data_IF_523571372045
#
_entry.id   IF_523571372045
#
_cell.length_a   1.000
_cell.length_b   1.000
_cell.length_c   1.000
_cell.angle_alpha   90.00
_cell.angle_beta   90.00
_cell.angle_gamma   90.00
#
_symmetry.space_group_name_H-M   'P 1'
#
loop_
_entity.id
_entity.type
_entity.pdbx_description
1 polymer ?
#
# COMPACT_ATOMS: atom_id res chain seq x y z
N UNK A 1 -2.04 27.96 1.03
CA UNK A 1 -1.10 26.48 0.96
C UNK A 1 -1.30 25.64 -0.14
N UNK A 2 0.08 25.18 -0.90
CA UNK A 2 -0.39 24.49 -1.68
C UNK A 2 -0.95 22.89 -1.25
N UNK A 3 -1.24 21.71 -1.88
CA UNK A 3 -1.62 20.69 -0.97
C UNK A 3 -0.60 20.19 -0.56
N UNK A 4 -0.33 19.50 0.76
CA UNK A 4 0.70 18.19 0.98
C UNK A 4 0.46 16.98 0.42
N UNK A 5 1.24 16.73 -0.79
CA UNK A 5 1.50 15.42 -1.16
C UNK A 5 1.99 14.44 -0.73
N UNK A 6 0.75 13.34 -0.19
CA UNK A 6 0.95 12.09 0.26
C UNK A 6 2.71 11.83 0.02
N UNK A 7 2.98 11.46 -1.08
CA UNK A 7 4.00 10.92 -1.86
C UNK A 7 5.42 11.39 -1.64
N UNK A 8 5.48 12.81 -1.84
CA UNK A 8 6.04 14.21 -1.34
C UNK A 8 7.14 13.30 -0.33
N UNK A 9 6.30 13.64 0.53
CA UNK A 9 6.78 13.55 2.36
C UNK A 9 6.92 11.62 2.30
N UNK A 10 6.21 10.95 1.60
CA UNK A 10 6.91 9.71 1.97
C UNK A 10 8.44 9.39 1.04
N UNK A 11 8.50 9.82 0.19
CA UNK A 11 9.66 10.13 -0.78
C UNK A 11 11.02 10.90 0.34
N UNK A 12 10.86 11.85 0.70
CA UNK A 12 11.49 12.91 1.49
C UNK A 12 11.92 11.60 2.80
N UNK A 13 11.25 11.24 3.48
CA UNK A 13 11.26 10.26 4.61
C UNK A 13 12.05 8.72 4.41
N UNK A 14 11.52 8.17 2.90
CA UNK A 14 12.15 7.61 2.26
C UNK A 14 13.84 7.52 2.07
N UNK A 15 14.00 8.21 2.03
CA UNK A 15 15.23 9.00 1.58
C UNK A 15 16.25 9.61 2.51
N UNK A 16 15.69 10.28 3.60
CA UNK A 16 15.98 10.11 5.16
C UNK A 16 16.54 8.86 5.76
N UNK A 17 15.80 7.69 5.72
CA UNK A 17 15.78 6.70 6.50
C UNK A 17 16.86 5.60 5.52
N UNK A 18 17.13 5.82 4.27
CA UNK A 18 17.89 5.33 3.49
C UNK A 18 19.52 5.73 4.08
N UNK A 19 19.39 7.01 4.58
CA UNK A 19 21.24 7.75 4.62
C UNK A 19 20.70 8.88 5.75
N UNK A 20 22.24 9.00 5.78
CA UNK A 20 22.19 9.94 6.47
C UNK A 20 22.60 11.28 5.90
N UNK A 21 21.59 12.31 5.84
CA UNK A 21 21.30 13.41 4.79
C UNK A 21 21.08 14.58 5.50
N UNK A 22 22.09 15.72 5.00
CA UNK A 22 21.67 16.93 5.25
C UNK A 22 21.23 17.77 4.51
N UNK A 23 20.02 19.05 4.71
CA UNK A 23 19.15 19.83 4.04
C UNK A 23 20.10 20.11 2.71
N UNK A 24 21.38 20.41 2.24
CA UNK A 24 22.08 20.59 1.03
C UNK A 24 21.74 19.32 0.43
N UNK A 25 22.21 18.19 0.60
CA UNK A 25 21.86 17.17 0.01
C UNK A 25 20.50 16.71 -0.57
N UNK A 26 19.71 16.62 0.45
CA UNK A 26 18.60 16.34 0.26
C UNK A 26 17.92 17.12 -0.88
N UNK A 27 18.30 18.42 -1.12
CA UNK A 27 17.64 19.54 -1.47
C UNK A 27 18.25 19.32 -3.13
N UNK A 28 19.62 18.89 -2.97
CA UNK A 28 20.24 18.74 -4.68
C UNK A 28 19.58 17.57 -5.34
N UNK A 29 18.88 16.05 -4.37
CA UNK A 29 18.36 14.97 -4.95
C UNK A 29 17.04 14.87 -5.06
N UNK A 30 16.43 16.01 -4.57
CA UNK A 30 14.62 15.79 -4.94
C UNK A 30 14.08 17.29 -5.26
N UNK A 31 14.81 18.59 -5.26
CA UNK A 31 14.70 19.49 -6.05
C UNK A 31 13.38 19.84 -7.48
N UNK A 32 14.06 19.03 -7.88
CA UNK A 32 13.52 19.19 -9.51
C UNK A 32 12.49 17.64 -9.43
N UNK A 33 12.09 17.03 -8.78
CA UNK A 33 10.90 16.02 -8.64
C UNK A 33 10.16 16.49 -7.76
N UNK A 34 10.10 17.11 -6.37
CA UNK A 34 9.07 17.74 -5.24
C UNK A 34 9.28 19.57 -5.42
N UNK A 35 7.99 20.12 -5.81
CA UNK A 35 7.87 21.67 -5.97
C UNK A 35 7.74 21.70 -4.26
N UNK A 36 8.00 22.84 -4.08
CA UNK A 36 8.05 23.44 -3.06
C UNK A 36 9.08 22.32 -1.52
N UNK A 37 9.89 21.65 -1.79
CA UNK A 37 10.59 20.90 -1.16
C UNK A 37 11.30 21.18 0.26
N UNK A 38 11.76 22.40 0.08
CA UNK A 38 12.05 23.57 1.32
C UNK A 38 11.18 23.67 2.42
N UNK A 39 10.03 24.17 1.96
CA UNK A 39 8.59 24.22 2.86
C UNK A 39 7.76 22.82 3.16
N UNK A 40 8.40 21.85 2.58
CA UNK A 40 8.20 20.37 3.10
C UNK A 40 8.64 20.03 3.73
N UNK A 41 10.21 20.37 3.60
CA UNK A 41 11.08 20.09 5.37
C UNK A 41 11.36 20.86 5.95
N UNK A 42 10.98 21.96 6.37
CA UNK A 42 10.27 23.09 7.03
C UNK A 42 9.19 22.66 7.58
N UNK A 43 8.28 22.27 7.15
CA UNK A 43 7.13 21.24 8.04
C UNK A 43 7.12 19.85 8.56
N UNK A 44 8.01 19.51 8.16
CA UNK A 44 8.76 18.06 8.69
C UNK A 44 9.43 18.13 9.92
N UNK A 45 9.92 19.33 10.14
CA UNK A 45 10.61 19.74 11.29
C UNK A 45 10.07 20.59 12.00
N UNK A 46 8.91 21.43 11.74
CA UNK A 46 7.94 22.04 12.73
C UNK A 46 7.09 21.24 13.24
N UNK A 47 7.42 19.64 12.91
CA UNK A 47 5.48 18.77 13.33
C UNK A 47 6.64 17.83 13.58
N UNK A 48 8.00 17.94 14.09
CA UNK A 48 9.23 17.13 14.77
C UNK A 48 8.61 15.64 14.00
N UNK A 49 9.04 15.45 12.75
CA UNK A 49 8.56 14.42 11.79
C UNK A 49 10.16 13.97 11.93
N UNK A 50 11.04 15.09 11.36
CA UNK A 50 12.77 14.89 11.42
C UNK A 50 12.96 15.44 12.46
N UNK A 51 14.10 15.30 12.58
CA UNK A 51 15.24 16.47 13.35
C UNK A 51 16.21 16.77 12.48
N UNK A 52 16.72 17.42 12.81
CA UNK A 52 18.38 17.70 12.39
C UNK A 52 19.26 17.90 13.81
N UNK A 53 19.74 17.02 14.30
CA UNK A 53 20.84 16.31 14.50
C UNK A 53 22.60 16.80 13.92
N UNK A 54 23.07 17.70 14.59
CA UNK A 54 24.11 18.45 13.73
C UNK A 54 24.22 18.39 12.26
N UNK A 55 23.62 18.97 12.16
CA UNK A 55 23.27 19.34 10.73
C UNK A 55 22.57 18.22 9.74
N UNK A 56 22.76 16.86 10.24
CA UNK A 56 21.63 15.74 9.75
C UNK A 56 20.64 15.55 9.80
N UNK A 57 19.95 15.03 9.10
CA UNK A 57 18.19 14.66 9.28
C UNK A 57 18.47 13.29 9.96
N UNK A 58 17.63 13.24 10.87
CA UNK A 58 16.89 12.03 11.17
C UNK A 58 15.87 11.84 11.78
N UNK A 59 14.86 10.53 11.80
CA UNK A 59 13.95 10.48 11.50
C UNK A 59 13.53 10.05 13.14
N UNK A 60 11.85 10.66 13.53
CA UNK A 60 11.63 10.50 14.81
C UNK A 60 10.70 9.47 15.34
N UNK A 61 10.18 9.03 16.07
CA UNK A 61 9.03 7.57 16.25
C UNK A 61 7.89 7.93 15.45
N UNK A 62 7.44 9.38 15.70
CA UNK A 62 6.30 10.25 14.86
C UNK A 62 6.23 10.02 13.59
N UNK A 63 8.08 10.40 12.86
CA UNK A 63 7.86 10.18 10.97
C UNK A 63 7.81 9.19 11.05
N UNK A 64 8.58 7.91 11.90
CA UNK A 64 8.70 6.58 11.11
C UNK A 64 7.43 5.99 11.18
N UNK A 65 6.20 6.09 12.45
CA UNK A 65 5.14 5.98 12.26
C UNK A 65 4.50 6.74 10.99
N UNK A 66 4.47 7.99 10.69
CA UNK A 66 4.06 8.67 9.72
C UNK A 66 4.31 8.00 8.40
N UNK A 67 5.57 7.78 7.95
CA UNK A 67 6.31 6.92 6.80
C UNK A 67 5.72 5.45 6.86
N UNK A 68 5.61 4.56 7.75
CA UNK A 68 4.97 3.53 7.99
C UNK A 68 3.22 3.85 7.32
N UNK A 69 2.89 5.07 8.04
CA UNK A 69 1.43 5.35 7.82
C UNK A 69 1.21 6.43 6.20
N UNK A 70 2.46 6.06 5.36
CA UNK A 70 2.19 5.89 3.70
C UNK A 70 2.92 5.16 3.04
N UNK A 71 3.77 4.53 3.64
CA UNK A 71 3.95 2.79 2.99
C UNK A 71 2.52 1.81 3.24
N UNK A 72 2.39 1.65 4.41
CA UNK A 72 1.08 1.28 4.53
C UNK A 72 0.04 2.60 4.37
N UNK A 73 -0.98 2.11 4.17
CA UNK A 73 -2.59 3.44 3.97
C UNK A 73 -2.85 3.32 5.28
N UNK A 74 -2.61 4.03 6.35
CA UNK A 74 -3.37 3.79 7.68
C UNK A 74 -3.60 4.54 8.81
N UNK A 75 -4.19 4.58 9.39
CA UNK A 75 -6.13 5.08 9.41
C UNK A 75 -6.03 5.78 10.55
N UNK A 76 -7.06 6.77 10.83
CA UNK A 76 -7.66 7.11 11.84
C UNK A 76 -8.63 8.39 12.27
N UNK A 77 -9.55 8.48 11.69
CA UNK A 77 -10.54 8.93 11.63
C UNK A 77 -12.14 8.93 11.15
N UNK A 78 -11.96 8.93 9.74
CA UNK A 78 -13.18 7.94 9.18
C UNK A 78 -12.97 6.55 8.69
N UNK A 79 -11.45 6.12 9.24
CA UNK A 79 -10.84 4.62 9.11
C UNK A 79 -11.36 3.23 9.55
N UNK A 80 -12.30 3.14 10.40
CA UNK A 80 -12.79 2.41 11.25
C UNK A 80 -13.27 1.52 9.65
N UNK A 81 -13.99 1.93 8.91
CA UNK A 81 -14.58 1.33 7.92
C UNK A 81 -13.46 1.07 6.63
N UNK A 82 -12.80 2.05 6.56
CA UNK A 82 -11.57 1.62 5.61
C UNK A 82 -10.65 0.38 6.00
N UNK A 83 -10.35 0.31 7.37
CA UNK A 83 -9.21 -0.63 7.69
C UNK A 83 -9.92 -2.01 7.59
N UNK A 84 -11.50 -2.38 7.73
CA UNK A 84 -11.37 -3.40 7.26
C UNK A 84 -11.82 -3.88 5.79
N UNK A 85 -11.62 -3.25 5.12
CA UNK A 85 -11.95 -3.04 3.82
C UNK A 85 -10.08 -3.75 3.06
N UNK A 86 -9.31 -3.52 4.41
CA UNK A 86 -7.29 -4.53 3.64
C UNK A 86 -7.50 -5.99 4.18
N UNK A 87 -8.45 -6.62 4.43
CA UNK A 87 -8.23 -7.91 4.63
C UNK A 87 -9.02 -8.19 3.22
N UNK A 88 -8.75 -9.79 3.68
CA UNK A 88 -9.19 -10.76 2.40
C UNK A 88 -10.64 -10.18 1.83
N UNK A 89 -11.48 -10.19 2.65
CA UNK A 89 -12.94 -10.22 2.89
C UNK A 89 -13.16 -8.53 1.99
N UNK A 90 -12.32 -7.48 2.27
CA UNK A 90 -12.50 -6.16 1.97
C UNK A 90 -11.87 -5.82 0.84
N UNK A 91 -10.58 -6.84 -0.28
CA UNK A 91 -10.72 -7.01 -1.52
C UNK A 91 -11.61 -7.52 -2.13
N UNK A 92 -12.85 -8.10 -1.86
CA UNK A 92 -13.50 -8.78 -2.32
C UNK A 92 -14.83 -7.94 -2.25
N UNK A 93 -15.04 -6.85 -0.99
CA UNK A 93 -16.19 -5.94 -1.27
C UNK A 93 -15.78 -5.14 -1.85
N UNK A 94 -14.75 -4.62 -2.41
CA UNK A 94 -14.41 -3.27 -3.32
C UNK A 94 -14.80 -3.73 -4.63
N UNK A 95 -14.05 -5.29 -4.97
CA UNK A 95 -14.13 -5.58 -6.39
C UNK A 95 -16.16 -5.80 -6.76
N UNK A 96 -16.96 -6.04 -5.82
CA UNK A 96 -18.33 -6.52 -5.40
C UNK A 96 -18.80 -4.61 -5.75
N UNK A 97 -18.43 -4.05 -5.12
CA UNK A 97 -18.83 -2.20 -5.27
C UNK A 97 -18.50 -1.81 -6.62
N UNK A 98 -17.24 -1.86 -6.97
CA UNK A 98 -17.19 -1.94 -8.87
C UNK A 98 -17.44 -2.51 -9.68
N UNK A 99 -18.02 -4.05 -9.62
CA UNK A 99 -19.07 -4.78 -10.42
C UNK A 99 -20.54 -4.01 -10.21
N UNK A 100 -21.34 -3.42 -8.96
CA UNK A 100 -22.15 -3.08 -9.10
C UNK A 100 -22.19 -1.71 -9.45
N UNK A 101 -21.10 -0.75 -9.51
CA UNK A 101 -20.65 0.66 -9.87
C UNK A 101 -21.55 0.64 -11.56
N UNK A 102 -20.93 -0.67 -12.28
CA UNK A 102 -21.16 -1.10 -13.92
C UNK A 102 -22.60 -1.01 -14.08
N UNK A 103 -23.13 -2.44 -13.42
CA UNK A 103 -24.62 -2.22 -13.55
C UNK A 103 -25.25 -3.09 -12.20
N UNK A 104 -26.14 -3.63 -12.01
CA UNK A 104 -27.40 -3.89 -11.10
C UNK A 104 -26.75 -5.36 -11.27
N UNK A 105 -26.62 -6.31 -10.11
CA UNK A 105 -26.32 -8.21 -10.76
C UNK A 105 -26.82 -8.92 -9.24
N UNK A 106 -26.88 -10.07 -9.93
CA UNK A 106 -27.36 -11.37 -9.06
C UNK A 106 -26.37 -11.49 -8.33
N UNK A 107 -26.18 -12.36 -7.16
CA UNK A 107 -25.18 -12.89 -6.22
C UNK A 107 -24.41 -13.89 -7.69
N UNK A 108 -25.14 -14.33 -8.44
CA UNK A 108 -24.71 -15.36 -9.28
C UNK A 108 -23.36 -14.76 -10.33
N UNK A 109 -24.06 -13.70 -10.32
CA UNK A 109 -23.05 -13.20 -11.71
C UNK A 109 -22.15 -12.13 -11.12
N UNK A 110 -22.35 -11.58 -9.89
CA UNK A 110 -21.02 -11.05 -9.26
C UNK A 110 -19.89 -11.96 -8.96
N UNK A 111 -20.16 -13.52 -8.95
CA UNK A 111 -19.55 -14.18 -8.49
C UNK A 111 -18.64 -14.75 -10.04
N UNK A 112 -19.27 -14.86 -11.05
CA UNK A 112 -18.84 -15.64 -12.70
C UNK A 112 -18.00 -14.49 -12.95
N UNK A 113 -18.52 -12.96 -12.73
CA UNK A 113 -17.25 -11.57 -13.21
C UNK A 113 -15.99 -11.63 -12.43
N UNK A 114 -16.26 -11.78 -11.26
CA UNK A 114 -15.39 -11.73 -9.80
C UNK A 114 -14.12 -12.74 -10.86
N UNK A 115 -14.22 -14.29 -11.23
CA UNK A 115 -13.65 -15.03 -11.90
C UNK A 115 -12.94 -14.77 -13.19
N UNK A 116 -13.78 -14.23 -13.68
CA UNK A 116 -13.50 -13.53 -15.34
C UNK A 116 -12.78 -12.65 -15.33
N UNK A 117 -12.89 -11.53 -14.50
CA UNK A 117 -11.50 -10.10 -13.85
C UNK A 117 -10.64 -10.69 -13.28
N UNK A 118 -10.84 -11.75 -12.50
CA UNK A 118 -9.20 -12.49 -12.14
C UNK A 118 -8.51 -13.68 -13.14
N UNK A 119 -9.09 -13.56 -14.34
CA UNK A 119 -8.81 -14.93 -15.24
C UNK A 119 -8.65 -15.98 -14.56
N UNK A 120 -9.45 -16.32 -13.88
CA UNK A 120 -9.34 -17.76 -13.13
C UNK A 120 -8.15 -17.89 -12.05
N UNK A 121 -7.45 -17.04 -11.39
CA UNK A 121 -7.07 -16.82 -10.23
C UNK A 121 -7.83 -16.72 -9.09
N UNK A 122 -8.66 -16.39 -9.59
CA UNK A 122 -10.10 -16.34 -8.08
C UNK A 122 -11.14 -16.53 -8.14
N UNK A 123 -11.67 -17.78 -8.25
CA UNK A 123 -12.81 -18.49 -8.18
C UNK A 123 -14.00 -18.43 -6.89
N UNK A 124 -14.64 -17.21 -6.64
CA UNK A 124 -15.49 -17.19 -5.35
C UNK A 124 -16.45 -17.92 -5.40
N UNK A 125 -16.80 -18.46 -3.83
CA UNK A 125 -17.62 -19.27 -4.09
C UNK A 125 -19.26 -18.40 -3.34
N UNK A 126 -20.60 -19.02 -3.31
CA UNK A 126 -21.38 -18.54 -2.71
C UNK A 126 -21.05 -18.29 -1.60
N UNK A 127 -20.51 -19.16 -0.35
CA UNK A 127 -20.23 -18.92 1.07
C UNK A 127 -19.32 -17.63 1.07
N UNK A 128 -18.33 -17.00 0.31
CA UNK A 128 -17.56 -16.00 0.43
C UNK A 128 -18.40 -14.79 -0.09
N UNK A 129 -19.14 -15.08 -1.45
CA UNK A 129 -19.54 -13.85 -1.73
C UNK A 129 -21.14 -13.14 -1.36
N UNK A 130 -22.25 -14.15 -0.78
CA UNK A 130 -23.09 -13.91 -0.01
C UNK A 130 -23.00 -13.00 1.36
N UNK A 131 -22.08 -13.52 2.29
CA UNK A 131 -21.70 -12.62 3.30
C UNK A 131 -20.79 -11.29 2.91
N UNK A 132 -20.31 -11.58 1.93
CA UNK A 132 -19.78 -10.21 1.84
C UNK A 132 -20.87 -9.13 1.35
N UNK A 133 -22.01 -9.47 0.45
CA UNK A 133 -22.73 -9.05 -0.17
C UNK A 133 -24.29 -8.69 1.42
N UNK A 134 -23.87 -9.41 1.75
CA UNK A 134 -24.92 -8.77 3.22
C UNK A 134 -24.36 -8.08 4.26
N UNK A 135 -22.91 -8.29 3.99
CA UNK A 135 -22.18 -7.12 5.15
C UNK A 135 -22.42 -5.62 4.15
N UNK A 136 -22.39 -5.41 3.37
CA UNK A 136 -22.09 -4.20 2.51
C UNK A 136 -23.86 -3.76 2.65
N UNK A 137 -24.90 -4.76 2.77
CA UNK A 137 -26.13 -3.91 2.47
C UNK A 137 -26.40 -3.73 4.49
N UNK A 138 -25.62 -4.29 5.05
CA UNK A 138 -25.76 -4.15 6.32
C UNK A 138 -25.00 -2.42 6.75
N UNK A 139 -23.53 -2.35 6.37
CA UNK A 139 -23.77 -0.73 5.69
C UNK A 139 -23.89 0.19 5.62
N UNK A 140 -25.41 -0.37 4.50
CA UNK A 140 -26.20 0.57 3.67
C UNK A 140 -25.51 1.29 2.31
N UNK A 141 -24.26 0.03 1.95
CA UNK A 141 -23.96 0.33 0.48
C UNK A 141 -24.21 0.24 -0.63
N UNK A 142 -25.21 -0.70 -0.46
CA UNK A 142 -25.90 -1.24 -1.50
C UNK A 142 -27.32 -1.72 -1.27
N UNK A 143 -28.10 -1.65 -2.08
CA UNK A 143 -29.80 -2.44 -1.97
C UNK A 143 -29.86 -3.53 -2.41
N UNK A 144 -31.20 -3.90 -2.26
CA UNK A 144 -31.34 -4.88 -2.42
C UNK A 144 -32.95 -5.19 -3.28
N UNK A 145 -33.21 -5.18 -4.63
CA UNK A 145 -34.50 -5.53 -4.72
C UNK A 145 -35.06 -7.22 -5.18
N UNK A 146 -36.29 -7.21 -4.57
CA UNK A 146 -36.67 -8.84 -3.96
C UNK A 146 -37.70 -8.70 -4.32
N UNK A 147 -38.44 -7.80 -5.61
CA UNK A 147 -39.61 -8.09 -6.32
C UNK A 147 -39.38 -8.99 -7.59
N UNK A 148 -38.15 -9.78 -7.90
CA UNK A 148 -38.16 -10.93 -8.66
C UNK A 148 -37.89 -11.93 -8.10
N UNK A 149 -37.86 -13.48 -8.31
CA UNK A 149 -37.62 -14.38 -7.93
C UNK A 149 -36.23 -14.19 -7.59
N UNK A 150 -35.30 -13.48 -7.78
CA UNK A 150 -33.59 -13.65 -7.31
C UNK A 150 -33.15 -12.47 -6.92
N UNK A 151 -32.46 -12.31 -5.82
CA UNK A 151 -31.98 -11.27 -5.33
C UNK A 151 -31.56 -10.22 -5.89
N UNK A 152 -31.57 -9.03 -6.54
CA UNK A 152 -30.26 -8.01 -7.58
C UNK A 152 -29.96 -7.11 -6.86
N UNK A 153 -28.76 -6.77 -6.71
CA UNK A 153 -28.38 -5.96 -6.02
C UNK A 153 -27.73 -4.53 -6.82
N UNK A 154 -27.63 -3.98 -5.65
CA UNK A 154 -27.78 -2.33 -6.49
C UNK A 154 -26.87 -1.24 -5.99
N UNK A 155 -25.71 -0.59 -6.61
CA UNK A 155 -24.37 -0.12 -5.59
C UNK A 155 -25.67 1.65 -5.55
N UNK A 156 -25.53 1.81 -4.27
CA UNK A 156 -26.51 3.17 -3.54
C UNK A 156 -25.27 4.18 -3.76
N UNK A 157 -26.02 5.77 -3.50
CA UNK A 157 -25.60 6.78 -3.05
C UNK A 157 -24.23 6.80 -1.90
N UNK A 158 -24.39 5.91 -1.40
CA UNK A 158 -23.29 5.86 -0.27
C UNK A 158 -22.46 4.60 -0.35
N UNK A 159 -22.57 4.33 -1.08
CA UNK A 159 -21.72 2.88 -1.89
C UNK A 159 -20.72 3.86 -2.70
N UNK A 160 -21.52 4.29 -4.01
CA UNK A 160 -20.85 5.01 -4.60
C UNK A 160 -19.57 6.62 -4.24
N UNK A 161 -20.23 7.33 -3.35
CA UNK A 161 -19.66 7.54 -2.18
C UNK A 161 -18.34 7.13 -1.19
N UNK A 162 -18.26 6.21 -0.95
CA UNK A 162 -17.09 5.40 -0.36
C UNK A 162 -16.83 4.57 -1.39
N UNK A 163 -16.42 4.32 -2.22
CA UNK A 163 -16.28 3.71 -3.54
C UNK A 163 -15.05 4.72 -4.31
N UNK A 164 -15.49 6.04 -4.22
CA UNK A 164 -15.20 7.11 -5.18
C UNK A 164 -13.82 7.50 -4.22
N UNK A 165 -13.69 7.28 -2.73
CA UNK A 165 -12.90 8.04 -1.24
C UNK A 165 -11.78 6.64 -0.73
N UNK A 166 -12.20 5.51 -1.69
CA UNK A 166 -11.32 4.70 -1.34
C UNK A 166 -10.21 4.22 -3.04
N UNK A 167 -10.90 4.12 -4.08
CA UNK A 167 -10.68 3.62 -5.72
C UNK A 167 -10.84 5.51 -6.21
N UNK A 168 -9.04 5.59 -6.20
CA UNK A 168 -8.89 6.98 -6.92
C UNK A 168 -8.26 6.97 -8.08
N UNK A 169 -8.00 5.72 -8.77
CA UNK A 169 -7.87 5.47 -9.71
C UNK A 169 -9.14 5.35 -10.65
N UNK A 170 -8.89 5.28 -12.09
CA UNK A 170 -9.65 4.79 -13.40
C UNK A 170 -9.94 3.12 -13.01
N UNK A 171 -11.14 2.75 -13.59
CA UNK A 171 -11.52 1.78 -13.74
C UNK A 171 -11.06 0.23 -14.04
N UNK A 172 -10.22 0.57 -15.31
CA UNK A 172 -8.98 -0.59 -15.38
C UNK A 172 -8.13 -0.82 -14.32
N UNK A 173 -7.68 0.36 -14.27
CA UNK A 173 -6.14 0.42 -13.26
C UNK A 173 -6.41 -0.41 -11.47
N UNK A 174 -7.70 0.00 -11.60
CA UNK A 174 -8.85 -1.14 -10.11
C UNK A 174 -8.60 -2.20 -10.40
N UNK A 175 -8.71 -2.93 -11.71
CA UNK A 175 -8.50 -4.45 -11.70
C UNK A 175 -7.33 -4.92 -12.15
N UNK A 176 -6.49 -4.19 -12.70
CA UNK A 176 -5.21 -4.37 -12.62
C UNK A 176 -4.39 -4.51 -11.58
N UNK A 177 -4.72 -3.76 -10.37
CA UNK A 177 -4.23 -3.88 -9.19
C UNK A 177 -4.99 -4.61 -8.29
N UNK A 178 -6.02 -5.25 -8.65
CA UNK A 178 -6.69 -6.18 -7.64
C UNK A 178 -6.52 -7.87 -8.32
N UNK A 179 -6.46 -7.84 -9.68
CA UNK A 179 -6.02 -8.66 -10.46
C UNK A 179 -4.41 -8.95 -9.69
N UNK A 180 -3.27 -8.16 -10.13
CA UNK A 180 -2.32 -8.51 -9.62
C UNK A 180 -2.03 -9.16 -7.80
N UNK A 181 -2.98 -8.34 -7.22
CA UNK A 181 -2.57 -8.50 -5.89
C UNK A 181 -3.28 -9.98 -5.29
N UNK A 182 -3.81 -10.74 -6.33
CA UNK A 182 -4.55 -11.78 -5.80
C UNK A 182 -3.32 -13.24 -6.87
N UNK A 183 -3.05 -12.50 -7.84
CA UNK A 183 -1.94 -13.50 -8.21
C UNK A 183 -0.78 -13.23 -7.64
N UNK A 184 -0.36 -12.30 -7.17
CA UNK A 184 1.13 -12.28 -5.93
C UNK A 184 0.33 -13.56 -5.19
N UNK A 185 -0.58 -13.00 -4.26
CA UNK A 185 -1.29 -14.08 -2.84
C UNK A 185 -0.70 -15.03 -3.10
N UNK A 186 -1.47 -15.57 -4.52
CA UNK A 186 -1.49 -16.97 -4.85
C UNK A 186 -0.33 -17.82 -5.53
N UNK A 187 1.29 -16.74 -5.75
CA UNK A 187 2.23 -17.19 -6.69
C UNK A 187 2.93 -17.92 -5.21
N UNK A 188 3.86 -18.48 -6.10
CA UNK A 188 4.81 -19.44 -5.16
C UNK A 188 6.49 -18.39 -4.57
N UNK A 189 6.30 -17.46 -5.46
CA UNK A 189 7.24 -15.86 -5.31
C UNK A 189 6.74 -15.73 -3.59
N UNK A 190 5.54 -15.58 -3.58
CA UNK A 190 4.86 -14.83 -2.27
C UNK A 190 4.86 -15.98 -1.13
N UNK A 191 4.65 -17.30 -1.76
CA UNK A 191 4.85 -18.48 -0.47
C UNK A 191 6.37 -18.21 0.11
N UNK A 192 6.85 -18.37 -0.58
CA UNK A 192 8.80 -18.59 -0.27
C UNK A 192 8.98 -17.17 0.26
N UNK A 193 8.86 -15.87 0.32
CA UNK A 193 8.65 -14.81 0.97
C UNK A 193 8.39 -15.07 2.39
N UNK A 194 6.76 -15.23 1.91
CA UNK A 194 6.24 -15.17 3.62
C UNK A 194 6.81 -16.17 4.21
N UNK A 195 7.46 -17.28 4.18
CA UNK A 195 8.03 -18.44 4.88
C UNK A 195 9.39 -17.60 5.20
N UNK A 196 10.17 -17.04 4.77
CA UNK A 196 11.51 -16.35 5.01
C UNK A 196 10.98 -15.53 5.31
N UNK A 197 10.09 -14.18 5.48
CA UNK A 197 9.84 -13.42 6.42
C UNK A 197 9.21 -13.94 8.38
N UNK A 198 8.34 -15.38 8.17
CA UNK A 198 7.94 -16.32 8.99
C UNK A 198 9.48 -15.96 9.95
N UNK A 199 10.63 -16.59 8.89
CA UNK A 199 11.64 -17.05 10.18
C UNK A 199 12.38 -16.08 10.05
N UNK A 200 12.54 -14.93 9.74
CA UNK A 200 13.34 -13.70 10.13
C UNK A 200 12.67 -13.24 11.11
N UNK A 201 11.63 -13.23 11.26
CA UNK A 201 10.27 -12.49 12.55
C UNK A 201 11.00 -13.10 13.80
N UNK A 202 10.73 -14.90 13.83
CA UNK A 202 10.66 -15.46 14.71
C UNK A 202 12.15 -14.99 15.07
N UNK A 203 13.23 -15.54 14.67
CA UNK A 203 14.22 -15.35 14.91
C UNK A 203 15.12 -13.67 15.60
N UNK A 204 14.19 -12.79 15.05
CA UNK A 204 14.37 -11.20 15.38
C UNK A 204 13.38 -11.10 16.87
N UNK A 205 12.45 -12.09 17.31
CA UNK A 205 11.94 -12.11 18.49
C UNK A 205 12.91 -12.89 19.65
N UNK A 206 13.33 -14.02 19.15
CA UNK A 206 14.41 -14.58 19.86
C UNK A 206 15.68 -12.91 20.17
N UNK A 207 16.26 -12.67 19.42
CA UNK A 207 17.24 -11.65 19.54
C UNK A 207 16.68 -10.71 20.52
N UNK A 208 15.66 -10.13 20.37
CA UNK A 208 14.84 -8.92 21.01
C UNK A 208 14.90 -9.89 22.62
N UNK A 209 14.53 -11.02 22.23
CA UNK A 209 14.34 -11.68 23.77
C UNK A 209 15.74 -11.53 24.41
N UNK A 210 16.44 -12.03 23.99
CA UNK A 210 18.55 -11.68 24.73
C UNK A 210 18.25 -10.35 24.99
N UNK A 211 18.05 -9.62 23.98
CA UNK A 211 18.58 -7.82 24.82
C UNK A 211 17.81 -7.63 25.84
N UNK A 212 16.00 -7.92 26.07
CA UNK A 212 15.36 -7.61 27.07
C UNK A 212 15.98 -8.46 28.20
N UNK A 213 16.66 -9.53 28.63
CA UNK A 213 17.76 -10.04 29.67
C UNK A 213 18.67 -9.50 29.53
N UNK A 214 19.45 -9.02 28.40
CA UNK A 214 20.61 -8.26 28.71
C UNK A 214 20.96 -7.27 27.99
N UNK A 215 20.28 -5.67 28.37
CA UNK A 215 20.43 -4.96 27.32
C UNK A 215 21.55 -4.44 26.78
N UNK A 216 22.62 -4.69 27.54
CA UNK A 216 24.04 -4.97 27.40
C UNK A 216 24.30 -4.95 25.31
N UNK A 217 23.43 -5.72 24.87
CA UNK A 217 23.59 -6.49 23.70
C UNK A 217 22.59 -5.20 22.45
N UNK A 218 22.40 -4.57 23.16
CA UNK A 218 21.06 -3.91 21.85
C UNK A 218 21.95 -3.16 21.00
N UNK A 219 23.13 -2.60 21.58
CA UNK A 219 24.00 -2.45 20.02
C UNK A 219 24.60 -3.40 19.04
N UNK A 220 24.59 -4.29 19.48
CA UNK A 220 25.28 -5.50 18.69
C UNK A 220 23.66 -5.79 17.82
N UNK A 221 22.76 -5.92 18.49
CA UNK A 221 21.63 -6.16 17.42
C UNK A 221 21.31 -5.02 16.32
N UNK A 222 20.91 -3.85 16.87
CA UNK A 222 20.91 -2.77 15.85
C UNK A 222 21.93 -2.82 15.30
N UNK A 223 23.54 -3.25 15.31
CA UNK A 223 24.50 -3.52 13.81
C UNK A 223 23.94 -4.61 13.22
N UNK A 224 23.44 -5.57 13.31
CA UNK A 224 22.84 -6.92 12.33
C UNK A 224 21.25 -5.90 11.56
N UNK A 225 20.56 -5.57 12.14
CA UNK A 225 19.62 -4.66 11.99
C UNK A 225 19.54 -3.69 10.63
N UNK A 226 20.67 -2.92 11.13
CA UNK A 226 21.34 -1.83 10.38
C UNK A 226 21.73 -2.46 8.80
N UNK A 227 22.96 -3.58 8.45
CA UNK A 227 23.50 -4.18 7.88
C UNK A 227 22.42 -5.40 7.09
N UNK A 228 21.69 -5.74 7.85
CA UNK A 228 20.31 -6.04 7.10
C UNK A 228 19.35 -5.29 5.93
N UNK A 229 19.00 -4.25 6.75
CA UNK A 229 18.33 -3.07 6.09
C UNK A 229 19.53 -2.32 4.68
N UNK A 230 20.76 -2.12 5.34
CA UNK A 230 21.39 -1.70 4.24
C UNK A 230 22.02 -2.23 2.84
N UNK A 231 21.60 -4.15 3.26
CA UNK A 231 21.63 -4.68 1.92
C UNK A 231 20.04 -4.87 0.86
N UNK A 232 19.41 -4.98 1.88
CA UNK A 232 18.06 -4.36 1.59
C UNK A 232 18.07 -2.58 0.61
N UNK A 233 18.47 -2.15 0.71
CA UNK A 233 18.77 -1.10 0.27
C UNK A 233 19.47 -0.72 -1.12
N UNK A 234 20.45 -1.95 -0.86
CA UNK A 234 21.53 -1.34 -2.25
C UNK A 234 20.65 -2.26 -3.03
N UNK A 235 19.90 -4.05 -2.59
CA UNK A 235 19.16 -4.49 -3.84
C UNK A 235 17.92 -3.73 -4.60
N UNK A 236 17.76 -2.95 -3.68
CA UNK A 236 15.97 -2.09 -4.42
C UNK A 236 16.57 -0.76 -5.09
N UNK A 237 17.79 -0.45 -4.94
CA UNK A 237 18.35 0.85 -5.98
C UNK A 237 18.82 -0.15 -7.07
N UNK A 238 19.40 -0.76 -7.02
CA UNK A 238 19.82 -2.18 -8.30
C UNK A 238 18.26 -1.94 -9.17
N UNK A 239 17.20 -2.49 -8.84
CA UNK A 239 15.60 -2.23 -9.76
C UNK A 239 15.80 -1.11 -10.20
N UNK A 240 15.74 -0.09 -9.73
CA UNK A 240 15.27 1.23 -10.20
C UNK A 240 15.92 1.50 -11.09
N UNK A 241 17.61 1.22 -11.34
CA UNK A 241 18.44 1.37 -12.35
C UNK A 241 17.91 0.42 -13.62
N UNK A 242 17.72 -0.80 -12.99
CA UNK A 242 17.26 -1.53 -14.36
C UNK A 242 16.11 -0.98 -15.11
N UNK A 243 15.01 -0.64 -14.41
CA UNK A 243 13.92 -0.29 -15.02
C UNK A 243 14.10 1.09 -15.90
N UNK A 244 14.95 2.11 -15.21
CA UNK A 244 15.18 3.26 -16.09
C UNK A 244 16.04 2.86 -17.44
N UNK A 245 16.79 1.96 -17.38
CA UNK A 245 17.90 1.51 -18.63
C UNK A 245 17.00 0.86 -19.59
N UNK A 246 16.05 0.29 -19.39
CA UNK A 246 15.32 -0.42 -20.29
C UNK A 246 14.49 0.71 -20.97
N UNK A 247 13.85 1.75 -20.05
CA UNK A 247 13.02 2.61 -20.49
C UNK A 247 13.75 4.15 -21.55
N UNK A 248 14.76 4.16 -21.14
CA UNK A 248 15.45 4.54 -21.97
C UNK A 248 16.12 4.05 -23.86
N UNK A 249 15.96 2.62 -23.61
CA UNK A 249 16.63 1.98 -24.78
C UNK A 249 15.41 1.26 -25.37
N UNK A 250 13.84 2.02 -24.40
CA UNK A 250 12.79 1.28 -25.91
C UNK A 250 12.62 3.29 -26.72
N UNK A 251 12.90 4.02 -26.06
CA UNK A 251 12.68 5.46 -26.37
C UNK A 251 13.19 5.56 -28.05
N UNK A 252 14.81 4.75 -27.92
CA UNK A 252 15.91 5.22 -29.19
C UNK A 252 15.49 4.10 -29.79
N UNK A 253 14.86 3.23 -29.94
CA UNK A 253 14.19 2.09 -30.53
C UNK A 253 13.39 2.83 -31.22
N UNK A 254 12.47 3.67 -31.16
CA UNK A 254 10.89 4.53 -32.11
C UNK A 254 11.52 5.49 -32.53
N UNK A 255 12.38 6.12 -32.98
CA UNK A 255 13.14 7.31 -33.14
C UNK A 255 13.76 6.82 -34.83
N UNK A 256 13.73 5.65 -35.13
CA UNK A 256 14.26 5.00 -36.22
C UNK A 256 12.82 4.49 -36.95
N UNK A 257 12.31 4.79 -37.07
CA UNK A 257 11.42 3.96 -37.64
C UNK A 257 10.15 5.10 -38.52
#
# INVERSE_FOLDING_TARGET
MPALKKQDILTILTHISRKDMNKQELLRILSDKIPNLTHLIDYLLSEEIILNKEGMFSITEKGLKKARHLYEKPPHRREKIKTKFTKRRGLIQLAILQLLKEEPRHGYQVMKLLEERSEGFYSPSAGTVYPALQDLLEKGLISVDEQTDKKVYTLNHDGLEFLSDIVHNEDEAFWEEWRLRLMWKQSKEAELLREEMGKFQLEFQYAMRGVLHDPSRALELVSIIKNGRNELINWSEQLVIKETSISEGRSSASADG
#
